data_IF_117650599937
#
_entry.id   IF_117650599937
#
_cell.length_a   1.000
_cell.length_b   1.000
_cell.length_c   1.000
_cell.angle_alpha   90.00
_cell.angle_beta   90.00
_cell.angle_gamma   90.00
#
_symmetry.space_group_name_H-M   'P 1'
#
loop_
_entity.id
_entity.type
_entity.pdbx_description
1 polymer ?
#
# COMPACT_ATOMS: atom_id res chain seq x y z
N UNK A 1 22.61 -11.28 -5.45
CA UNK A 1 21.30 -11.10 -5.23
C UNK A 1 20.31 -9.56 -5.98
N UNK A 2 20.14 -10.29 -7.08
CA UNK A 2 19.62 -8.78 -7.71
C UNK A 2 18.39 -8.17 -7.97
N UNK A 3 18.30 -7.03 -8.06
CA UNK A 3 17.14 -6.28 -7.73
C UNK A 3 15.64 -6.87 -8.17
N UNK A 4 15.74 -7.77 -9.55
CA UNK A 4 14.96 -8.38 -9.90
C UNK A 4 14.69 -9.62 -9.09
N UNK A 5 15.49 -10.15 -8.91
CA UNK A 5 15.45 -11.38 -8.14
C UNK A 5 14.39 -11.09 -6.79
N UNK A 6 14.94 -9.72 -6.21
CA UNK A 6 14.68 -9.30 -4.76
C UNK A 6 13.07 -8.51 -4.80
N UNK A 7 12.65 -8.34 -5.66
CA UNK A 7 11.82 -7.59 -6.37
C UNK A 7 10.55 -9.12 -6.91
N UNK A 8 10.97 -10.11 -7.07
CA UNK A 8 9.92 -10.56 -7.63
C UNK A 8 9.73 -12.34 -6.06
N UNK A 9 11.00 -12.24 -5.51
CA UNK A 9 10.74 -13.08 -3.76
C UNK A 9 9.80 -12.09 -2.86
N UNK A 10 9.62 -11.23 -3.42
CA UNK A 10 8.97 -10.11 -2.24
C UNK A 10 7.40 -9.93 -2.65
N UNK A 11 7.62 -10.14 -4.14
CA UNK A 11 6.34 -10.33 -5.16
C UNK A 11 5.76 -11.81 -4.56
N UNK A 12 6.50 -12.58 -5.02
CA UNK A 12 5.63 -14.22 -4.26
C UNK A 12 5.24 -14.20 -2.97
N UNK A 13 6.39 -13.37 -1.93
CA UNK A 13 6.08 -13.75 -0.37
C UNK A 13 4.94 -12.76 -0.43
N UNK A 14 4.62 -11.65 -0.80
CA UNK A 14 3.48 -10.86 -0.69
C UNK A 14 2.43 -11.62 -0.78
N UNK A 15 2.59 -12.25 -2.15
CA UNK A 15 1.11 -13.08 -2.94
C UNK A 15 0.92 -14.47 -1.90
N UNK A 16 1.31 -15.08 -1.26
CA UNK A 16 1.58 -16.38 -0.31
C UNK A 16 0.98 -15.65 1.12
N UNK A 17 1.38 -14.24 1.51
CA UNK A 17 0.91 -14.04 2.85
C UNK A 17 -0.43 -13.44 2.78
N UNK A 18 -0.75 -13.31 1.36
CA UNK A 18 -2.36 -12.94 1.20
C UNK A 18 -3.24 -14.31 1.57
N UNK A 19 -2.87 -15.39 2.07
CA UNK A 19 -3.33 -16.97 2.36
C UNK A 19 -5.16 -16.64 2.25
N UNK A 20 -5.64 -17.92 2.49
CA UNK A 20 -6.94 -17.66 2.22
C UNK A 20 -7.74 -17.39 3.77
N UNK A 21 -8.21 -16.12 3.28
CA UNK A 21 -9.12 -15.32 4.03
C UNK A 21 -10.87 -16.09 4.39
N UNK A 22 -10.69 -17.30 3.27
CA UNK A 22 -11.93 -17.95 3.80
C UNK A 22 -11.56 -18.80 5.12
N UNK A 23 -10.57 -19.51 5.52
CA UNK A 23 -10.25 -20.34 6.59
C UNK A 23 -10.02 -19.97 7.99
N UNK A 24 -10.25 -18.35 8.17
CA UNK A 24 -10.48 -18.42 9.64
C UNK A 24 -11.98 -18.32 9.95
N UNK A 25 -12.83 -19.17 10.41
CA UNK A 25 -13.81 -18.54 11.19
C UNK A 25 -13.72 -18.11 12.46
N UNK A 26 -13.47 -16.63 11.90
CA UNK A 26 -13.37 -15.57 13.16
C UNK A 26 -14.88 -15.57 13.29
N UNK A 27 -15.35 -15.94 15.14
CA UNK A 27 -16.40 -15.36 15.95
C UNK A 27 -16.71 -14.02 15.46
N UNK A 28 -17.48 -13.33 15.11
CA UNK A 28 -17.84 -11.75 14.52
C UNK A 28 -17.47 -11.15 16.52
N UNK A 29 -15.82 -11.00 16.98
CA UNK A 29 -16.09 -10.01 18.20
C UNK A 29 -16.72 -8.84 17.83
N UNK A 30 -17.66 -8.63 18.52
CA UNK A 30 -18.20 -7.16 18.15
C UNK A 30 -17.34 -6.37 18.46
N UNK A 31 -16.55 -5.87 17.49
CA UNK A 31 -16.17 -4.59 17.57
C UNK A 31 -16.73 -3.39 17.16
N UNK A 32 -17.45 -2.21 18.42
CA UNK A 32 -17.80 -0.96 17.78
C UNK A 32 -17.55 -0.60 16.62
N UNK A 33 -19.01 -0.97 16.01
CA UNK A 33 -19.05 -0.28 14.44
C UNK A 33 -18.59 1.35 14.45
N UNK A 34 -17.26 1.83 13.77
CA UNK A 34 -17.19 3.34 13.74
C UNK A 34 -18.01 3.62 12.62
N UNK A 35 -18.89 4.71 13.18
CA UNK A 35 -19.68 5.57 12.45
C UNK A 35 -19.77 5.70 10.76
N UNK A 36 -20.33 4.74 10.44
CA UNK A 36 -20.47 4.57 8.65
C UNK A 36 -19.87 6.21 8.28
N UNK A 37 -19.15 6.21 8.31
CA UNK A 37 -18.75 7.95 7.35
C UNK A 37 -19.57 7.59 5.96
N UNK A 38 -20.70 8.42 5.61
CA UNK A 38 -20.99 8.69 4.38
C UNK A 38 -19.60 9.19 3.80
N UNK A 39 -19.00 8.62 2.70
CA UNK A 39 -17.56 9.62 1.90
C UNK A 39 -19.14 10.07 1.00
N UNK A 40 -19.06 11.51 0.33
CA UNK A 40 -19.20 12.51 -0.53
C UNK A 40 -19.04 11.86 -2.05
N UNK A 41 -19.86 11.89 -2.89
CA UNK A 41 -20.41 11.04 -4.04
C UNK A 41 -18.90 11.57 -4.72
N UNK A 42 -18.27 12.74 -4.68
CA UNK A 42 -17.63 13.36 -5.59
C UNK A 42 -15.77 13.15 -5.01
N UNK A 43 -16.17 12.39 -4.07
CA UNK A 43 -14.60 12.05 -3.28
C UNK A 43 -13.84 11.21 -4.07
N UNK A 44 -12.56 11.60 -4.23
CA UNK A 44 -11.33 10.71 -4.75
C UNK A 44 -10.44 10.08 -3.35
N UNK A 45 -10.68 8.91 -3.50
CA UNK A 45 -10.16 8.18 -2.55
C UNK A 45 -8.19 7.75 -2.72
N UNK A 46 -7.51 8.42 -2.22
CA UNK A 46 -5.79 8.24 -2.74
C UNK A 46 -5.25 7.41 -1.70
N UNK A 47 -5.02 6.21 -2.37
CA UNK A 47 -3.80 5.32 -1.25
C UNK A 47 -2.45 5.31 -1.68
N UNK A 48 -2.08 6.09 -0.66
CA UNK A 48 0.04 6.10 -1.50
C UNK A 48 0.33 5.59 -0.36
N UNK A 49 1.82 4.88 -0.72
CA UNK A 49 2.48 3.97 0.51
C UNK A 49 4.37 4.34 -0.20
N UNK A 50 5.25 4.72 1.05
CA UNK A 50 6.28 4.88 0.33
C UNK A 50 7.59 4.19 1.19
N UNK A 51 8.59 4.28 0.89
CA UNK A 51 9.75 2.56 1.19
C UNK A 51 11.00 3.64 0.91
N UNK A 52 11.97 3.69 1.81
CA UNK A 52 13.22 4.41 2.07
C UNK A 52 14.15 3.42 2.53
N UNK A 53 15.66 3.54 1.74
CA UNK A 53 16.75 2.63 2.11
C UNK A 53 17.49 3.71 3.00
N UNK A 54 17.96 3.71 4.16
CA UNK A 54 18.81 4.38 4.56
C UNK A 54 20.28 4.33 4.51
N UNK A 55 20.59 2.81 3.47
CA UNK A 55 21.56 2.09 3.61
C UNK A 55 22.19 3.46 1.85
N UNK A 56 20.99 3.30 0.97
CA UNK A 56 21.60 3.42 -0.76
C UNK A 56 20.77 5.11 -0.35
N UNK A 57 20.19 5.89 0.52
CA UNK A 57 19.81 6.78 0.23
C UNK A 57 18.71 7.07 -0.38
N UNK A 58 17.89 5.88 -0.88
CA UNK A 58 17.12 5.76 -2.06
C UNK A 58 15.76 5.51 -1.43
N UNK A 59 14.52 6.45 -1.75
CA UNK A 59 13.35 6.49 -1.18
C UNK A 59 12.41 6.07 -2.73
N UNK A 60 11.10 5.28 -2.63
CA UNK A 60 10.32 5.00 -3.42
C UNK A 60 9.01 5.23 -3.23
N UNK A 61 7.92 6.21 -3.41
CA UNK A 61 6.72 6.22 -3.31
C UNK A 61 5.75 5.86 -4.52
N UNK A 62 4.61 5.46 -3.95
CA UNK A 62 3.46 4.98 -4.71
C UNK A 62 2.02 5.45 -4.28
N UNK A 63 1.08 5.86 -5.72
CA UNK A 63 -0.10 6.08 -5.34
C UNK A 63 -1.25 5.50 -6.03
N UNK A 64 -2.34 5.77 -5.91
CA UNK A 64 -3.99 5.04 -6.34
C UNK A 64 -4.46 6.12 -6.15
N UNK A 65 -5.13 6.28 -6.95
CA UNK A 65 -6.39 7.72 -6.99
C UNK A 65 -7.96 6.43 -7.94
N UNK A 66 -8.84 6.04 -6.93
CA UNK A 66 -9.94 5.95 -7.13
C UNK A 66 -11.32 6.64 -6.57
N UNK A 67 -11.64 6.73 -7.12
CA UNK A 67 -13.56 7.08 -7.00
C UNK A 67 -14.75 6.27 -7.34
N UNK A 68 -15.72 5.90 -6.85
CA UNK A 68 -17.35 5.16 -6.85
C UNK A 68 -16.31 4.15 -7.20
N UNK A 69 -14.96 3.05 -6.63
CA UNK A 69 -14.87 2.14 -7.29
C UNK A 69 -13.79 1.84 -8.42
N UNK A 70 -13.90 2.47 -9.07
CA UNK A 70 -13.13 2.99 -10.46
C UNK A 70 -11.85 3.94 -10.07
N UNK A 71 -10.83 2.72 -10.77
CA UNK A 71 -9.27 3.54 -10.31
C UNK A 71 -9.45 5.07 -11.61
N UNK A 72 -8.78 6.09 -11.12
CA UNK A 72 -8.56 6.65 -12.08
C UNK A 72 -7.56 6.97 -12.80
N UNK A 73 -6.52 7.26 -11.92
CA UNK A 73 -4.73 7.19 -12.15
C UNK A 73 -4.10 6.47 -10.92
N UNK A 74 -2.98 5.72 -11.49
CA UNK A 74 -2.23 5.28 -10.60
C UNK A 74 -0.46 6.23 -11.06
N UNK A 75 0.32 6.05 -10.13
CA UNK A 75 2.12 6.55 -10.34
C UNK A 75 3.14 5.56 -9.05
N UNK A 76 4.04 5.81 -9.75
CA UNK A 76 5.15 5.87 -8.68
C UNK A 76 6.33 6.43 -9.05
N UNK A 77 6.96 7.06 -8.47
CA UNK A 77 8.26 8.23 -8.21
C UNK A 77 9.61 7.07 -7.52
N UNK A 78 10.36 7.57 -7.99
CA UNK A 78 12.04 7.09 -7.05
C UNK A 78 13.01 8.49 -6.94
N UNK A 79 13.00 8.44 -5.99
CA UNK A 79 14.44 9.92 -5.57
C UNK A 79 15.57 9.43 -4.59
N UNK A 80 16.37 10.08 -4.70
CA UNK A 80 17.67 9.96 -4.64
C UNK A 80 17.97 10.62 -3.79
N UNK A 81 18.85 10.47 -2.99
CA UNK A 81 19.78 11.28 -1.59
C UNK A 81 18.72 11.74 -0.60
N UNK A 82 18.03 10.90 -0.33
CA UNK A 82 16.58 11.46 0.86
C UNK A 82 17.83 11.41 1.79
N UNK A 83 17.80 12.01 3.01
CA UNK A 83 19.01 11.58 4.51
C UNK A 83 18.08 11.20 5.05
N UNK A 84 16.61 11.54 5.28
CA UNK A 84 15.93 10.77 6.15
C UNK A 84 14.06 10.25 5.38
N UNK A 85 13.22 9.03 6.11
CA UNK A 85 12.15 8.58 6.07
C UNK A 85 11.23 9.74 5.56
N UNK A 86 11.34 10.82 6.71
CA UNK A 86 10.25 12.03 6.70
C UNK A 86 10.38 12.63 5.69
N UNK A 87 11.52 12.71 4.47
CA UNK A 87 11.74 13.30 3.18
C UNK A 87 11.10 12.66 2.49
N UNK A 88 10.69 11.21 2.30
CA UNK A 88 10.13 10.27 1.58
C UNK A 88 8.80 10.32 1.38
#
# INVERSE_FOLDING_TARGET
MDVISRALSNAQEWTRAQGDLSSTQVTPTSIPQSPVISIPPDTIVCNTDAAWNPITKAAGLGWIFTAQDSQLQQGSESHTWIQSSLQA
#
